data_IF_370921577142
#
_entry.id   IF_370921577142
#
_cell.length_a   1.000
_cell.length_b   1.000
_cell.length_c   1.000
_cell.angle_alpha   90.00
_cell.angle_beta   90.00
_cell.angle_gamma   90.00
#
_symmetry.space_group_name_H-M   'P 1'
#
loop_
_entity.id
_entity.type
_entity.pdbx_description
1 polymer ?
2 polymer ?
3 polymer ?
4 water ?
#
# COMPACT_ATOMS: atom_id res chain seq x y z
N UNK A 1 -8.23 0.85 -20.47
CA UNK A 1 -7.41 0.43 -19.35
C UNK A 1 -6.05 1.11 -19.30
N UNK A 2 -5.94 2.17 -18.51
CA UNK A 2 -4.67 2.80 -18.25
C UNK A 2 -3.87 1.97 -17.24
N UNK A 3 -2.58 2.31 -17.11
CA UNK A 3 -1.68 1.55 -16.26
C UNK A 3 -0.67 2.51 -15.63
N UNK A 4 -0.06 2.06 -14.53
CA UNK A 4 0.87 2.89 -13.78
C UNK A 4 2.10 2.06 -13.41
N UNK A 5 3.23 2.77 -13.27
CA UNK A 5 4.42 2.23 -12.64
C UNK A 5 4.81 3.19 -11.53
N UNK A 6 5.14 2.63 -10.37
CA UNK A 6 5.52 3.46 -9.24
C UNK A 6 6.67 2.82 -8.49
N UNK A 7 7.61 3.66 -8.07
CA UNK A 7 8.64 3.28 -7.12
C UNK A 7 8.43 4.04 -5.83
N UNK A 8 8.44 3.32 -4.71
CA UNK A 8 8.28 3.87 -3.37
C UNK A 8 9.55 3.58 -2.60
N UNK A 9 10.12 4.60 -1.96
CA UNK A 9 11.32 4.39 -1.17
C UNK A 9 11.19 5.05 0.18
N UNK A 10 11.76 4.44 1.18
CA UNK A 10 11.76 4.95 2.52
C UNK A 10 13.13 4.79 3.18
N UNK A 11 13.78 5.89 3.57
CA UNK A 11 15.03 5.85 4.31
C UNK A 11 14.74 6.30 5.73
N UNK A 12 15.26 5.57 6.70
CA UNK A 12 15.04 5.87 8.11
C UNK A 12 16.38 5.93 8.81
N UNK A 13 16.70 7.07 9.43
CA UNK A 13 17.97 7.17 10.12
C UNK A 13 17.96 6.31 11.39
N UNK A 14 19.13 5.81 11.74
CA UNK A 14 19.32 4.99 12.95
C UNK A 14 20.44 5.62 13.76
N UNK A 15 20.10 6.47 14.73
CA UNK A 15 21.14 7.22 15.47
C UNK A 15 22.25 6.36 16.06
N UNK A 16 21.94 5.12 16.45
CA UNK A 16 22.92 4.27 17.11
C UNK A 16 24.09 3.84 16.23
N UNK A 17 23.93 3.92 14.91
CA UNK A 17 25.02 3.49 14.03
C UNK A 17 25.41 4.52 12.98
N UNK A 18 24.43 5.18 12.37
CA UNK A 18 24.72 6.10 11.29
C UNK A 18 24.50 5.54 9.90
N UNK A 19 24.04 4.28 9.78
CA UNK A 19 23.66 3.72 8.50
C UNK A 19 22.15 3.65 8.44
N UNK A 20 21.48 4.44 7.58
CA UNK A 20 20.02 4.39 7.52
C UNK A 20 19.51 3.08 6.95
N UNK A 21 18.30 2.71 7.36
CA UNK A 21 17.57 1.62 6.74
C UNK A 21 16.90 2.13 5.47
N UNK A 22 17.16 1.51 4.34
CA UNK A 22 16.59 1.94 3.07
C UNK A 22 15.81 0.77 2.48
N UNK A 23 14.54 1.02 2.15
CA UNK A 23 13.66 0.03 1.54
C UNK A 23 13.00 0.66 0.32
N UNK A 24 13.16 0.05 -0.85
CA UNK A 24 12.52 0.49 -2.08
C UNK A 24 11.72 -0.65 -2.68
N UNK A 25 10.57 -0.31 -3.25
CA UNK A 25 9.70 -1.28 -3.91
C UNK A 25 9.19 -0.68 -5.20
N UNK A 26 9.04 -1.53 -6.20
CA UNK A 26 8.46 -1.14 -7.48
C UNK A 26 7.16 -1.88 -7.77
N UNK A 27 6.20 -1.14 -8.32
CA UNK A 27 4.89 -1.68 -8.67
C UNK A 27 4.55 -1.34 -10.11
N UNK A 28 3.86 -2.28 -10.76
CA UNK A 28 3.05 -2.00 -11.93
C UNK A 28 1.59 -2.17 -11.51
N UNK A 29 0.78 -1.14 -11.67
CA UNK A 29 -0.60 -1.15 -11.17
C UNK A 29 -0.55 -1.58 -9.70
N UNK A 30 -1.31 -2.60 -9.29
CA UNK A 30 -1.33 -3.05 -7.90
C UNK A 30 -0.48 -4.30 -7.67
N UNK A 31 0.50 -4.53 -8.52
CA UNK A 31 1.34 -5.74 -8.48
C UNK A 31 2.78 -5.31 -8.24
N UNK A 32 3.35 -5.73 -7.12
CA UNK A 32 4.76 -5.46 -6.84
C UNK A 32 5.64 -6.35 -7.71
N UNK A 33 6.76 -5.80 -8.20
CA UNK A 33 7.66 -6.59 -9.03
C UNK A 33 9.12 -6.58 -8.63
N UNK A 34 9.57 -5.63 -7.81
CA UNK A 34 10.95 -5.60 -7.35
C UNK A 34 10.99 -5.02 -5.95
N UNK A 35 12.07 -5.33 -5.24
CA UNK A 35 12.35 -4.77 -3.93
C UNK A 35 13.85 -4.65 -3.74
N UNK A 36 14.25 -3.71 -2.88
CA UNK A 36 15.61 -3.59 -2.36
C UNK A 36 15.48 -3.26 -0.88
N UNK A 37 16.23 -3.96 -0.03
CA UNK A 37 16.25 -3.69 1.40
C UNK A 37 17.70 -3.67 1.86
N UNK A 38 18.15 -2.54 2.39
CA UNK A 38 19.54 -2.43 2.82
C UNK A 38 19.88 -3.39 3.96
N UNK A 39 18.88 -3.88 4.71
CA UNK A 39 19.12 -4.82 5.78
C UNK A 39 19.27 -6.25 5.28
N UNK A 40 18.93 -6.53 4.02
CA UNK A 40 19.00 -7.86 3.47
C UNK A 40 20.45 -8.20 3.13
N UNK A 41 20.71 -9.51 3.04
CA UNK A 41 22.07 -9.96 2.78
C UNK A 41 22.50 -9.78 1.33
N UNK A 42 21.56 -9.74 0.38
CA UNK A 42 21.95 -9.74 -1.03
C UNK A 42 22.59 -8.42 -1.47
N UNK A 43 22.14 -7.30 -0.91
CA UNK A 43 22.58 -5.97 -1.34
C UNK A 43 22.30 -5.71 -2.81
N UNK A 44 21.26 -6.36 -3.33
CA UNK A 44 20.87 -6.21 -4.73
C UNK A 44 19.37 -6.03 -4.84
N UNK A 45 18.95 -5.46 -5.97
CA UNK A 45 17.54 -5.50 -6.33
C UNK A 45 17.10 -6.94 -6.52
N UNK A 46 15.90 -7.26 -6.02
CA UNK A 46 15.39 -8.62 -6.02
C UNK A 46 14.04 -8.70 -6.73
N UNK A 47 13.77 -9.79 -7.43
CA UNK A 47 12.49 -9.94 -8.12
C UNK A 47 11.37 -10.29 -7.17
N UNK A 48 10.16 -9.80 -7.50
CA UNK A 48 8.98 -10.10 -6.70
C UNK A 48 7.76 -10.44 -7.55
N UNK A 49 7.92 -10.54 -8.86
CA UNK A 49 6.89 -11.04 -9.76
C UNK A 49 7.57 -11.98 -10.75
N UNK A 50 6.88 -13.04 -11.17
CA UNK A 50 7.53 -14.01 -12.07
C UNK A 50 8.01 -13.40 -13.38
N UNK A 51 7.30 -12.42 -13.92
CA UNK A 51 7.59 -11.88 -15.24
C UNK A 51 8.81 -10.97 -15.28
N UNK A 52 9.37 -10.59 -14.13
CA UNK A 52 10.63 -9.85 -14.12
C UNK A 52 11.83 -10.77 -14.10
N UNK A 53 11.64 -12.04 -13.85
CA UNK A 53 12.75 -12.95 -13.80
C UNK A 53 13.48 -13.11 -15.13
N UNK A 54 12.84 -12.86 -16.23
CA UNK A 54 13.49 -13.00 -17.52
C UNK A 54 14.50 -11.89 -17.81
N UNK A 55 14.55 -10.84 -17.00
CA UNK A 55 15.53 -9.79 -17.23
C UNK A 55 16.94 -10.31 -16.95
N UNK A 56 17.89 -9.90 -17.79
CA UNK A 56 19.23 -10.44 -17.72
C UNK A 56 20.07 -9.77 -16.65
N UNK A 57 21.31 -10.25 -16.54
CA UNK A 57 22.23 -9.68 -15.52
C UNK A 57 22.43 -8.18 -15.68
N UNK A 58 22.34 -7.65 -16.89
CA UNK A 58 22.54 -6.21 -17.07
C UNK A 58 21.42 -5.41 -16.42
N UNK A 59 20.19 -5.94 -16.47
CA UNK A 59 19.07 -5.30 -15.78
C UNK A 59 19.32 -5.27 -14.27
N UNK A 60 19.66 -6.41 -13.68
CA UNK A 60 19.87 -6.46 -12.24
C UNK A 60 21.06 -5.60 -11.80
N UNK A 61 22.14 -5.60 -12.58
CA UNK A 61 23.28 -4.75 -12.25
C UNK A 61 22.89 -3.29 -12.27
N UNK A 62 22.23 -2.85 -13.35
CA UNK A 62 21.87 -1.45 -13.46
C UNK A 62 20.87 -1.04 -12.39
N UNK A 63 19.82 -1.83 -12.20
CA UNK A 63 18.82 -1.47 -11.18
C UNK A 63 19.44 -1.42 -9.79
N UNK A 64 20.34 -2.35 -9.49
CA UNK A 64 21.03 -2.33 -8.20
C UNK A 64 21.90 -1.09 -8.05
N UNK A 65 22.69 -0.76 -9.09
CA UNK A 65 23.51 0.44 -9.02
C UNK A 65 22.65 1.69 -8.81
N UNK A 66 21.54 1.78 -9.54
CA UNK A 66 20.67 2.96 -9.43
C UNK A 66 20.08 3.06 -8.04
N UNK A 67 19.52 1.96 -7.54
CA UNK A 67 18.84 2.02 -6.24
C UNK A 67 19.84 2.24 -5.12
N UNK A 68 21.06 1.71 -5.23
CA UNK A 68 22.08 2.00 -4.24
C UNK A 68 22.47 3.49 -4.26
N UNK A 69 22.57 4.07 -5.46
CA UNK A 69 22.82 5.51 -5.55
C UNK A 69 21.70 6.31 -4.89
N UNK A 70 20.45 5.92 -5.12
CA UNK A 70 19.30 6.52 -4.45
C UNK A 70 19.46 6.45 -2.94
N UNK A 71 19.82 5.27 -2.40
CA UNK A 71 20.00 5.15 -0.96
C UNK A 71 21.08 6.08 -0.44
N UNK A 72 22.15 6.26 -1.21
CA UNK A 72 23.23 7.14 -0.77
C UNK A 72 22.80 8.60 -0.80
N UNK A 73 22.04 8.99 -1.82
CA UNK A 73 21.48 10.34 -1.85
C UNK A 73 20.58 10.60 -0.64
N UNK A 74 19.70 9.65 -0.33
CA UNK A 74 18.86 9.78 0.87
C UNK A 74 19.72 9.91 2.13
N UNK A 75 20.80 9.12 2.23
CA UNK A 75 21.67 9.19 3.41
C UNK A 75 22.24 10.59 3.58
N UNK A 76 22.77 11.16 2.50
CA UNK A 76 23.28 12.53 2.56
C UNK A 76 22.15 13.51 2.88
N UNK A 77 20.97 13.30 2.29
CA UNK A 77 19.85 14.22 2.48
C UNK A 77 19.31 14.18 3.91
N UNK A 78 19.39 13.03 4.59
CA UNK A 78 19.01 13.01 6.00
C UNK A 78 19.86 13.99 6.80
N UNK A 79 21.16 14.05 6.50
CA UNK A 79 22.00 15.02 7.20
C UNK A 79 21.67 16.44 6.80
N UNK A 80 21.44 16.68 5.52
CA UNK A 80 21.12 18.02 5.06
C UNK A 80 19.84 18.54 5.70
N UNK A 81 18.80 17.70 5.78
CA UNK A 81 17.54 18.13 6.38
C UNK A 81 17.68 18.36 7.88
N UNK A 82 18.47 17.54 8.56
CA UNK A 82 18.80 17.82 9.96
C UNK A 82 19.36 19.22 10.11
N UNK A 83 20.20 19.63 9.17
CA UNK A 83 20.75 20.98 9.18
C UNK A 83 19.70 22.04 8.90
N UNK A 84 18.88 21.86 7.85
CA UNK A 84 17.88 22.86 7.50
C UNK A 84 16.90 23.08 8.65
N UNK A 85 16.54 22.02 9.35
CA UNK A 85 15.52 22.09 10.38
C UNK A 85 16.10 22.19 11.79
N UNK A 86 17.42 22.31 11.91
CA UNK A 86 18.09 22.51 13.20
C UNK A 86 17.76 21.39 14.19
N UNK A 87 17.82 20.16 13.71
CA UNK A 87 17.50 19.00 14.52
C UNK A 87 18.79 18.32 14.97
N UNK A 88 18.71 17.64 16.10
CA UNK A 88 19.88 16.97 16.63
C UNK A 88 20.04 15.60 15.98
N UNK A 89 21.19 14.98 16.28
CA UNK A 89 21.49 13.63 15.80
C UNK A 89 20.80 12.54 16.60
N UNK A 90 20.10 12.89 17.68
CA UNK A 90 19.59 11.88 18.60
C UNK A 90 18.35 11.17 18.08
N UNK A 91 17.53 11.83 17.26
CA UNK A 91 16.27 11.28 16.83
C UNK A 91 16.33 10.61 15.48
N UNK A 92 15.43 9.66 15.27
CA UNK A 92 15.29 9.05 13.96
C UNK A 92 14.37 9.89 13.09
N UNK A 93 14.75 10.04 11.81
CA UNK A 93 13.94 10.76 10.83
C UNK A 93 13.79 9.94 9.56
N UNK A 94 12.81 10.31 8.73
CA UNK A 94 12.41 9.49 7.59
C UNK A 94 12.31 10.36 6.34
N UNK A 95 12.87 9.87 5.25
CA UNK A 95 12.64 10.43 3.91
C UNK A 95 11.87 9.40 3.10
N UNK A 96 10.77 9.84 2.49
CA UNK A 96 10.00 9.00 1.59
C UNK A 96 9.90 9.66 0.23
N UNK A 97 9.99 8.86 -0.83
CA UNK A 97 9.87 9.32 -2.19
C UNK A 97 8.97 8.35 -2.95
N UNK A 98 8.03 8.91 -3.72
CA UNK A 98 7.27 8.15 -4.70
C UNK A 98 7.50 8.78 -6.06
N UNK A 99 7.78 7.96 -7.07
CA UNK A 99 7.88 8.47 -8.43
C UNK A 99 7.37 7.44 -9.41
N UNK A 100 7.05 7.90 -10.62
CA UNK A 100 6.62 6.98 -11.66
C UNK A 100 5.74 7.68 -12.69
N UNK A 101 5.01 6.87 -13.45
CA UNK A 101 4.30 7.38 -14.62
C UNK A 101 3.05 6.56 -14.87
N UNK A 102 2.10 7.17 -15.58
CA UNK A 102 0.89 6.50 -16.04
C UNK A 102 0.89 6.49 -17.56
N UNK A 103 0.39 5.41 -18.15
CA UNK A 103 0.15 5.35 -19.58
C UNK A 103 -1.32 5.02 -19.81
N UNK A 104 -1.80 5.39 -21.01
CA UNK A 104 -3.14 5.05 -21.43
C UNK A 104 -3.20 3.68 -22.07
N UNK A 105 -4.38 3.37 -22.63
CA UNK A 105 -4.57 2.09 -23.31
C UNK A 105 -3.65 1.96 -24.52
N UNK A 106 -3.34 3.07 -25.18
CA UNK A 106 -2.45 3.04 -26.33
C UNK A 106 -0.97 3.02 -25.94
N UNK A 107 -0.66 2.91 -24.65
CA UNK A 107 0.71 2.86 -24.19
C UNK A 107 1.45 4.17 -24.23
N UNK A 108 0.75 5.28 -24.46
CA UNK A 108 1.40 6.59 -24.51
C UNK A 108 1.33 7.27 -23.16
N UNK A 109 2.29 8.18 -22.95
CA UNK A 109 2.42 8.87 -21.67
C UNK A 109 1.15 9.64 -21.32
N UNK A 110 0.72 9.52 -20.06
CA UNK A 110 -0.37 10.30 -19.50
C UNK A 110 0.10 11.28 -18.43
N UNK A 111 0.80 10.81 -17.41
CA UNK A 111 1.16 11.64 -16.27
C UNK A 111 2.45 11.14 -15.68
N UNK A 112 3.21 12.05 -15.04
CA UNK A 112 4.41 11.68 -14.33
C UNK A 112 4.41 12.28 -12.94
N UNK A 113 5.21 11.68 -12.06
CA UNK A 113 5.21 12.04 -10.65
C UNK A 113 6.60 11.91 -10.05
N UNK A 114 6.94 12.83 -9.14
CA UNK A 114 8.05 12.63 -8.20
C UNK A 114 7.73 13.47 -6.97
N UNK A 115 7.46 12.82 -5.85
CA UNK A 115 7.04 13.51 -4.63
C UNK A 115 7.90 13.04 -3.47
N UNK A 116 8.31 13.99 -2.64
CA UNK A 116 9.22 13.75 -1.52
C UNK A 116 8.57 14.21 -0.22
N UNK A 117 8.80 13.44 0.85
CA UNK A 117 8.34 13.77 2.18
C UNK A 117 9.45 13.60 3.19
N UNK A 118 9.40 14.41 4.25
CA UNK A 118 10.30 14.33 5.39
C UNK A 118 9.45 14.16 6.65
N UNK A 119 9.73 13.11 7.41
CA UNK A 119 8.98 12.82 8.64
C UNK A 119 7.47 12.79 8.40
N UNK A 120 7.07 12.25 7.25
CA UNK A 120 5.69 11.99 6.96
C UNK A 120 4.89 13.18 6.49
N UNK A 121 5.55 14.30 6.19
CA UNK A 121 4.91 15.50 5.69
C UNK A 121 5.54 15.90 4.37
N UNK A 122 4.73 16.52 3.51
CA UNK A 122 5.22 16.98 2.20
C UNK A 122 6.49 17.79 2.38
N UNK A 123 7.47 17.55 1.51
CA UNK A 123 8.69 18.35 1.45
C UNK A 123 8.75 19.08 0.12
N UNK A 124 8.97 18.37 -0.99
CA UNK A 124 8.97 18.97 -2.32
C UNK A 124 8.39 17.96 -3.30
N UNK A 125 7.73 18.47 -4.35
CA UNK A 125 7.16 17.61 -5.37
C UNK A 125 7.24 18.28 -6.74
N UNK A 126 7.42 17.46 -7.77
CA UNK A 126 7.28 17.94 -9.13
C UNK A 126 5.81 18.19 -9.43
N UNK A 127 5.51 19.31 -10.08
CA UNK A 127 4.13 19.60 -10.44
C UNK A 127 3.72 18.81 -11.68
N UNK A 128 2.42 18.78 -11.94
CA UNK A 128 1.89 18.00 -13.06
C UNK A 128 2.47 18.46 -14.40
N UNK A 129 2.82 19.74 -14.51
CA UNK A 129 3.40 20.20 -15.77
C UNK A 129 4.82 19.71 -16.00
N UNK A 130 5.41 18.98 -15.05
CA UNK A 130 6.75 18.42 -15.16
C UNK A 130 7.81 19.49 -15.42
N UNK A 131 7.52 20.75 -15.07
CA UNK A 131 8.42 21.86 -15.31
C UNK A 131 8.60 22.77 -14.12
N UNK A 132 7.94 22.49 -13.00
CA UNK A 132 7.99 23.36 -11.84
C UNK A 132 7.82 22.52 -10.59
N UNK A 133 8.13 23.12 -9.45
CA UNK A 133 8.18 22.41 -8.18
C UNK A 133 7.27 23.09 -7.16
N UNK A 134 6.73 22.27 -6.27
CA UNK A 134 5.97 22.75 -5.12
C UNK A 134 6.76 22.41 -3.86
N UNK A 135 7.24 23.44 -3.18
CA UNK A 135 7.94 23.31 -1.91
C UNK A 135 6.99 23.65 -0.77
N UNK A 136 7.01 22.85 0.29
CA UNK A 136 6.05 23.03 1.37
C UNK A 136 6.46 24.14 2.34
N UNK A 137 7.75 24.42 2.46
CA UNK A 137 8.24 25.40 3.41
C UNK A 137 9.53 26.02 2.85
N UNK A 138 10.16 26.90 3.64
CA UNK A 138 11.33 27.61 3.15
C UNK A 138 12.56 26.71 3.07
N UNK A 139 12.66 25.67 3.91
CA UNK A 139 13.72 24.69 3.76
C UNK A 139 13.60 23.99 2.42
N UNK A 140 12.40 23.50 2.10
CA UNK A 140 12.20 22.87 0.80
C UNK A 140 12.47 23.82 -0.34
N UNK A 141 12.27 25.13 -0.13
CA UNK A 141 12.56 26.08 -1.19
C UNK A 141 14.06 26.27 -1.41
N UNK A 142 14.90 25.96 -0.41
CA UNK A 142 16.34 25.88 -0.70
C UNK A 142 16.59 24.81 -1.75
N UNK A 143 15.97 23.64 -1.57
CA UNK A 143 16.09 22.56 -2.54
C UNK A 143 15.51 22.97 -3.89
N UNK A 144 14.33 23.58 -3.88
CA UNK A 144 13.71 24.02 -5.12
C UNK A 144 14.64 24.91 -5.93
N UNK A 145 15.23 25.90 -5.26
CA UNK A 145 16.12 26.82 -5.98
C UNK A 145 17.34 26.09 -6.53
N UNK A 146 17.87 25.12 -5.78
CA UNK A 146 18.97 24.30 -6.29
C UNK A 146 18.55 23.57 -7.55
N UNK A 147 17.38 22.94 -7.52
CA UNK A 147 16.93 22.16 -8.66
C UNK A 147 16.53 23.04 -9.83
N UNK A 148 16.06 24.25 -9.55
CA UNK A 148 15.81 25.23 -10.61
C UNK A 148 17.11 25.63 -11.30
N UNK A 149 18.13 25.98 -10.51
CA UNK A 149 19.41 26.39 -11.10
C UNK A 149 20.06 25.25 -11.88
N UNK A 150 19.90 24.02 -11.41
CA UNK A 150 20.49 22.87 -12.08
C UNK A 150 19.65 22.34 -13.24
N UNK A 151 18.47 22.92 -13.48
CA UNK A 151 17.53 22.45 -14.50
C UNK A 151 17.19 20.97 -14.31
N UNK A 152 16.96 20.58 -13.07
CA UNK A 152 16.66 19.18 -12.79
C UNK A 152 15.36 18.73 -13.46
N UNK A 153 14.35 19.60 -13.52
CA UNK A 153 13.06 19.19 -14.06
C UNK A 153 13.18 18.63 -15.49
N UNK A 154 14.00 19.27 -16.34
CA UNK A 154 14.11 18.77 -17.72
C UNK A 154 14.68 17.36 -17.74
N UNK A 155 15.60 17.05 -16.84
CA UNK A 155 16.17 15.71 -16.80
C UNK A 155 15.16 14.70 -16.25
N UNK A 156 14.45 15.09 -15.20
CA UNK A 156 13.43 14.22 -14.63
C UNK A 156 12.30 13.98 -15.62
N UNK A 157 11.90 15.03 -16.36
CA UNK A 157 10.83 14.88 -17.34
C UNK A 157 11.22 13.89 -18.43
N UNK A 158 12.50 13.90 -18.84
CA UNK A 158 12.97 12.92 -19.81
C UNK A 158 12.78 11.50 -19.30
N UNK A 159 13.10 11.25 -18.03
CA UNK A 159 12.86 9.93 -17.45
C UNK A 159 11.36 9.60 -17.44
N UNK A 160 10.54 10.53 -16.94
CA UNK A 160 9.12 10.23 -16.74
C UNK A 160 8.42 9.99 -18.07
N UNK A 161 8.77 10.77 -19.09
CA UNK A 161 8.11 10.67 -20.39
C UNK A 161 8.78 9.68 -21.33
N UNK A 162 9.96 9.17 -20.98
CA UNK A 162 10.71 8.29 -21.86
C UNK A 162 10.95 6.93 -21.24
N UNK A 163 12.00 6.84 -20.43
CA UNK A 163 12.39 5.59 -19.79
C UNK A 163 11.23 4.95 -19.03
N UNK A 164 10.53 5.75 -18.23
CA UNK A 164 9.46 5.22 -17.39
C UNK A 164 8.37 4.59 -18.23
N UNK A 165 7.93 5.28 -19.28
CA UNK A 165 6.83 4.76 -20.09
C UNK A 165 7.27 3.55 -20.90
N UNK A 166 8.48 3.57 -21.45
CA UNK A 166 8.89 2.46 -22.29
C UNK A 166 9.08 1.19 -21.46
N UNK A 167 9.57 1.32 -20.24
CA UNK A 167 9.73 0.14 -19.42
C UNK A 167 8.40 -0.36 -18.88
N UNK A 168 7.49 0.55 -18.54
CA UNK A 168 6.14 0.13 -18.18
C UNK A 168 5.51 -0.67 -19.33
N UNK A 169 5.74 -0.24 -20.57
CA UNK A 169 5.21 -0.98 -21.72
C UNK A 169 5.84 -2.36 -21.80
N UNK A 170 7.15 -2.46 -21.56
CA UNK A 170 7.83 -3.75 -21.60
C UNK A 170 7.26 -4.69 -20.54
N UNK A 171 7.11 -4.19 -19.30
CA UNK A 171 6.58 -5.03 -18.22
C UNK A 171 5.16 -5.47 -18.53
N UNK A 172 4.32 -4.57 -19.03
CA UNK A 172 2.94 -4.92 -19.35
C UNK A 172 2.88 -6.03 -20.40
N UNK A 173 3.80 -6.03 -21.35
CA UNK A 173 3.79 -7.10 -22.35
C UNK A 173 4.33 -8.40 -21.77
N UNK A 174 5.48 -8.33 -21.09
CA UNK A 174 6.09 -9.54 -20.54
C UNK A 174 5.22 -10.18 -19.47
N UNK A 175 4.42 -9.39 -18.76
CA UNK A 175 3.56 -9.94 -17.73
C UNK A 175 2.09 -9.88 -18.10
N UNK A 176 1.78 -9.88 -19.40
CA UNK A 176 0.42 -9.53 -19.82
C UNK A 176 -0.62 -10.52 -19.32
N UNK A 177 -0.25 -11.80 -19.17
CA UNK A 177 -1.24 -12.80 -18.77
C UNK A 177 -1.77 -12.58 -17.37
N UNK A 178 -1.04 -11.85 -16.52
CA UNK A 178 -1.50 -11.50 -15.18
C UNK A 178 -1.76 -10.01 -15.01
N UNK A 179 -0.95 -9.14 -15.60
CA UNK A 179 -1.14 -7.70 -15.40
C UNK A 179 -2.33 -7.16 -16.16
N UNK A 180 -2.65 -7.74 -17.31
CA UNK A 180 -3.77 -7.23 -18.09
C UNK A 180 -5.06 -8.00 -17.83
N UNK A 181 -5.09 -8.81 -16.77
CA UNK A 181 -6.29 -9.47 -16.33
C UNK A 181 -7.13 -8.52 -15.48
N UNK A 182 -8.43 -8.77 -15.49
CA UNK A 182 -9.33 -8.26 -14.48
C UNK A 182 -10.00 -9.45 -13.82
N UNK A 183 -9.94 -9.50 -12.49
CA UNK A 183 -10.68 -10.49 -11.74
C UNK A 183 -11.86 -9.78 -11.10
N UNK A 184 -13.09 -10.10 -11.45
CA UNK A 184 -14.23 -9.40 -10.86
C UNK A 184 -14.44 -9.82 -9.42
N UNK A 185 -15.05 -8.97 -8.61
CA UNK A 185 -15.34 -9.36 -7.23
C UNK A 185 -16.41 -10.44 -7.17
N UNK A 186 -16.20 -11.39 -6.27
CA UNK A 186 -17.25 -12.32 -5.86
C UNK A 186 -17.91 -11.70 -4.65
N UNK A 187 -19.24 -11.60 -4.67
CA UNK A 187 -19.97 -10.84 -3.67
C UNK A 187 -20.95 -11.72 -2.91
N UNK A 188 -21.18 -11.37 -1.66
CA UNK A 188 -22.20 -12.00 -0.85
C UNK A 188 -22.54 -11.08 0.30
N UNK A 189 -23.66 -11.36 0.95
CA UNK A 189 -24.14 -10.59 2.07
C UNK A 189 -24.18 -11.46 3.31
N UNK A 190 -23.73 -10.92 4.44
CA UNK A 190 -23.99 -11.55 5.73
C UNK A 190 -24.91 -10.67 6.56
N UNK A 191 -25.44 -11.25 7.63
CA UNK A 191 -26.50 -10.63 8.41
C UNK A 191 -26.35 -11.05 9.85
N UNK A 192 -26.37 -10.08 10.76
CA UNK A 192 -26.19 -10.35 12.19
C UNK A 192 -27.23 -9.62 13.00
N UNK A 193 -28.24 -10.31 13.53
CA UNK A 193 -29.15 -9.66 14.48
C UNK A 193 -28.37 -9.08 15.65
N UNK A 194 -28.73 -7.85 16.02
CA UNK A 194 -28.17 -7.18 17.19
C UNK A 194 -29.11 -7.25 18.38
N UNK A 195 -30.37 -6.88 18.17
CA UNK A 195 -31.36 -6.76 19.24
C UNK A 195 -32.74 -6.87 18.63
N UNK A 196 -33.77 -6.74 19.48
CA UNK A 196 -35.13 -6.66 18.97
C UNK A 196 -35.35 -5.46 18.07
N UNK A 197 -34.44 -4.49 18.06
CA UNK A 197 -34.59 -3.30 17.23
C UNK A 197 -33.67 -3.27 16.02
N UNK A 198 -32.48 -3.88 16.10
CA UNK A 198 -31.39 -3.61 15.15
C UNK A 198 -30.76 -4.88 14.60
N UNK A 199 -30.18 -4.74 13.41
CA UNK A 199 -29.39 -5.80 12.79
C UNK A 199 -28.31 -5.17 11.93
N UNK A 200 -27.23 -5.93 11.71
CA UNK A 200 -26.14 -5.51 10.84
C UNK A 200 -26.23 -6.27 9.52
N UNK A 201 -26.07 -5.56 8.42
CA UNK A 201 -25.84 -6.15 7.11
C UNK A 201 -24.40 -5.87 6.72
N UNK A 202 -23.71 -6.88 6.18
CA UNK A 202 -22.35 -6.69 5.70
C UNK A 202 -22.25 -7.21 4.27
N UNK A 203 -21.89 -6.32 3.36
CA UNK A 203 -21.73 -6.64 1.95
C UNK A 203 -20.26 -6.84 1.64
N UNK A 204 -19.95 -7.98 1.00
CA UNK A 204 -18.59 -8.45 0.79
C UNK A 204 -18.24 -8.43 -0.70
N UNK A 205 -16.99 -8.02 -1.00
CA UNK A 205 -16.38 -8.16 -2.31
C UNK A 205 -15.04 -8.84 -2.12
N UNK A 206 -14.83 -9.98 -2.77
CA UNK A 206 -13.64 -10.79 -2.57
C UNK A 206 -13.01 -11.17 -3.90
N UNK A 207 -11.69 -11.34 -3.88
CA UNK A 207 -10.98 -11.94 -4.99
C UNK A 207 -10.84 -11.07 -6.23
N UNK A 208 -10.84 -9.75 -6.08
CA UNK A 208 -10.86 -8.87 -7.23
C UNK A 208 -9.48 -8.26 -7.50
N UNK A 209 -9.26 -7.91 -8.76
CA UNK A 209 -8.03 -7.25 -9.20
C UNK A 209 -8.44 -6.44 -10.43
N UNK A 210 -8.01 -5.17 -10.54
CA UNK A 210 -7.17 -4.41 -9.63
C UNK A 210 -7.92 -3.99 -8.35
N UNK A 211 -7.24 -3.24 -7.49
CA UNK A 211 -7.77 -2.94 -6.16
C UNK A 211 -8.90 -1.93 -6.16
N UNK A 212 -8.97 -1.07 -7.18
CA UNK A 212 -10.00 -0.05 -7.23
C UNK A 212 -11.39 -0.69 -7.25
N UNK A 213 -12.25 -0.26 -6.33
CA UNK A 213 -13.62 -0.77 -6.25
C UNK A 213 -14.46 0.25 -5.51
N UNK A 214 -15.77 0.20 -5.75
CA UNK A 214 -16.70 1.05 -5.00
C UNK A 214 -17.86 0.21 -4.47
N UNK A 215 -18.06 0.27 -3.20
CA UNK A 215 -19.18 -0.34 -2.50
C UNK A 215 -20.08 0.76 -1.95
N UNK A 216 -21.35 0.75 -2.29
CA UNK A 216 -22.24 1.78 -1.73
C UNK A 216 -23.54 1.13 -1.29
N UNK A 217 -24.19 1.71 -0.33
CA UNK A 217 -25.50 1.29 0.10
C UNK A 217 -26.58 2.25 -0.38
N UNK A 218 -27.75 1.70 -0.64
CA UNK A 218 -28.93 2.51 -0.86
C UNK A 218 -30.05 2.03 0.05
N UNK A 219 -30.85 2.96 0.54
CA UNK A 219 -32.09 2.67 1.28
C UNK A 219 -33.25 3.14 0.40
N UNK A 220 -34.08 2.19 -0.03
CA UNK A 220 -35.23 2.51 -0.88
C UNK A 220 -34.82 3.36 -2.08
N UNK A 221 -33.67 3.06 -2.66
CA UNK A 221 -33.27 3.66 -3.93
C UNK A 221 -32.42 4.90 -3.85
N UNK A 222 -32.10 5.39 -2.65
CA UNK A 222 -31.29 6.59 -2.48
C UNK A 222 -30.06 6.23 -1.66
N UNK A 223 -28.92 6.83 -2.02
CA UNK A 223 -27.67 6.49 -1.34
C UNK A 223 -27.81 6.65 0.16
N UNK A 224 -27.31 5.65 0.89
CA UNK A 224 -27.38 5.58 2.35
C UNK A 224 -25.96 5.63 2.89
N UNK A 225 -25.68 6.65 3.69
CA UNK A 225 -24.36 6.80 4.30
C UNK A 225 -24.41 6.85 5.83
N UNK A 226 -25.48 7.37 6.41
CA UNK A 226 -25.60 7.32 7.86
C UNK A 226 -25.62 5.86 8.32
N UNK A 227 -24.96 5.60 9.44
CA UNK A 227 -24.97 4.28 10.08
C UNK A 227 -24.25 3.22 9.26
N UNK A 228 -23.31 3.63 8.41
CA UNK A 228 -22.55 2.70 7.58
C UNK A 228 -21.10 2.66 8.04
N UNK A 229 -20.42 1.59 7.62
CA UNK A 229 -19.00 1.42 7.86
C UNK A 229 -18.38 0.83 6.62
N UNK A 230 -17.21 1.34 6.24
CA UNK A 230 -16.47 0.88 5.07
C UNK A 230 -15.02 0.68 5.48
N UNK A 231 -14.52 -0.56 5.36
CA UNK A 231 -13.11 -0.81 5.67
C UNK A 231 -12.23 -0.51 4.46
N UNK A 232 -10.95 -0.24 4.73
CA UNK A 232 -10.00 -0.04 3.64
C UNK A 232 -9.90 -1.32 2.82
N UNK A 233 -9.77 -1.16 1.50
CA UNK A 233 -9.46 -2.29 0.65
C UNK A 233 -8.15 -2.92 1.09
N UNK A 234 -8.13 -4.25 1.14
CA UNK A 234 -7.03 -4.97 1.77
C UNK A 234 -6.56 -6.12 0.88
N UNK A 235 -5.29 -6.45 0.94
CA UNK A 235 -4.77 -7.54 0.08
C UNK A 235 -5.12 -8.91 0.65
N UNK A 236 -5.55 -9.82 -0.23
CA UNK A 236 -5.77 -11.19 0.20
C UNK A 236 -4.49 -11.97 0.34
N UNK A 237 -3.41 -11.49 -0.29
CA UNK A 237 -2.12 -12.14 -0.22
C UNK A 237 -1.77 -12.96 -1.44
N UNK A 238 -2.74 -13.23 -2.31
CA UNK A 238 -2.56 -13.99 -3.54
C UNK A 238 -2.62 -13.11 -4.77
N UNK A 239 -2.50 -11.80 -4.61
CA UNK A 239 -2.59 -10.88 -5.71
C UNK A 239 -3.94 -10.22 -5.87
N UNK A 240 -4.98 -10.75 -5.22
CA UNK A 240 -6.30 -10.15 -5.28
C UNK A 240 -6.59 -9.37 -4.00
N UNK A 241 -7.72 -8.68 -4.01
CA UNK A 241 -8.08 -7.74 -2.95
C UNK A 241 -9.48 -8.06 -2.41
N UNK A 242 -9.77 -7.46 -1.27
CA UNK A 242 -11.02 -7.67 -0.53
C UNK A 242 -11.52 -6.34 0.02
N UNK A 243 -12.84 -6.23 0.20
CA UNK A 243 -13.41 -5.07 0.86
C UNK A 243 -14.78 -5.44 1.37
N UNK A 244 -15.22 -4.78 2.44
CA UNK A 244 -16.60 -4.92 2.87
C UNK A 244 -17.16 -3.58 3.31
N UNK A 245 -18.48 -3.51 3.29
CA UNK A 245 -19.24 -2.34 3.71
C UNK A 245 -20.40 -2.84 4.55
N UNK A 246 -20.74 -2.13 5.62
CA UNK A 246 -21.78 -2.60 6.53
C UNK A 246 -22.75 -1.44 6.83
N UNK A 247 -23.93 -1.80 7.24
CA UNK A 247 -24.94 -0.87 7.63
C UNK A 247 -25.79 -1.45 8.78
N UNK A 248 -26.11 -0.64 9.77
CA UNK A 248 -27.04 -1.00 10.83
C UNK A 248 -28.43 -0.57 10.42
N UNK A 249 -29.40 -1.49 10.52
CA UNK A 249 -30.73 -1.26 10.00
C UNK A 249 -31.76 -1.71 11.04
N UNK A 250 -32.99 -1.20 10.95
CA UNK A 250 -34.06 -1.74 11.80
C UNK A 250 -34.28 -3.20 11.45
N UNK A 251 -34.30 -4.05 12.47
CA UNK A 251 -34.42 -5.48 12.22
C UNK A 251 -35.76 -5.80 11.56
N UNK A 252 -35.71 -6.59 10.50
CA UNK A 252 -36.86 -6.89 9.68
C UNK A 252 -36.98 -6.00 8.46
N UNK A 253 -36.23 -4.90 8.39
CA UNK A 253 -36.29 -3.97 7.27
C UNK A 253 -35.12 -4.12 6.31
N UNK A 254 -34.45 -5.27 6.33
CA UNK A 254 -33.27 -5.48 5.50
C UNK A 254 -33.56 -5.34 4.02
N UNK A 255 -34.79 -5.61 3.59
CA UNK A 255 -35.12 -5.59 2.18
C UNK A 255 -34.95 -4.21 1.55
N UNK A 256 -34.93 -3.15 2.38
CA UNK A 256 -34.81 -1.79 1.89
C UNK A 256 -33.39 -1.42 1.51
N UNK A 257 -32.40 -2.22 1.91
CA UNK A 257 -31.00 -1.83 1.84
C UNK A 257 -30.29 -2.68 0.80
N UNK A 258 -29.91 -2.05 -0.30
CA UNK A 258 -29.18 -2.70 -1.37
C UNK A 258 -27.71 -2.31 -1.29
N UNK A 259 -26.84 -3.27 -1.56
CA UNK A 259 -25.43 -3.00 -1.75
C UNK A 259 -25.12 -2.96 -3.23
N UNK A 260 -24.37 -1.94 -3.65
CA UNK A 260 -24.00 -1.75 -5.05
C UNK A 260 -22.48 -1.86 -5.17
N UNK A 261 -22.04 -2.67 -6.11
CA UNK A 261 -20.62 -3.00 -6.28
C UNK A 261 -20.19 -2.59 -7.69
N UNK A 262 -19.21 -1.69 -7.77
CA UNK A 262 -18.67 -1.22 -9.03
C UNK A 262 -17.20 -1.65 -9.13
N UNK A 263 -16.84 -2.28 -10.25
CA UNK A 263 -15.49 -2.74 -10.45
C UNK A 263 -15.25 -2.88 -11.95
N UNK A 264 -14.00 -2.61 -12.35
CA UNK A 264 -13.62 -2.63 -13.75
C UNK A 264 -13.90 -3.98 -14.41
N UNK A 265 -13.81 -5.06 -13.65
CA UNK A 265 -14.05 -6.40 -14.15
C UNK A 265 -15.50 -6.81 -14.28
N UNK A 266 -16.42 -5.95 -13.91
CA UNK A 266 -17.85 -6.26 -14.01
C UNK A 266 -18.41 -5.58 -15.25
N UNK A 267 -19.16 -6.30 -16.10
CA UNK A 267 -19.80 -5.62 -17.24
C UNK A 267 -20.76 -4.53 -16.82
N UNK A 268 -21.49 -4.76 -15.73
CA UNK A 268 -22.38 -3.78 -15.12
C UNK A 268 -22.27 -3.94 -13.61
N UNK A 269 -22.56 -2.88 -12.86
CA UNK A 269 -22.49 -2.99 -11.39
C UNK A 269 -23.43 -4.06 -10.86
N UNK A 270 -23.01 -4.71 -9.78
CA UNK A 270 -23.85 -5.70 -9.12
C UNK A 270 -24.65 -5.04 -8.01
N UNK A 271 -25.87 -5.50 -7.83
CA UNK A 271 -26.67 -5.16 -6.65
C UNK A 271 -27.02 -6.44 -5.92
N UNK A 272 -27.00 -6.38 -4.58
CA UNK A 272 -27.36 -7.56 -3.80
C UNK A 272 -27.94 -7.13 -2.47
N UNK A 273 -28.73 -8.05 -1.90
CA UNK A 273 -29.40 -7.87 -0.62
C UNK A 273 -29.27 -9.15 0.20
N UNK A 274 -29.50 -9.02 1.50
CA UNK A 274 -29.70 -10.21 2.32
C UNK A 274 -30.92 -10.98 1.77
N UNK B 1 3.22 14.25 14.10
CA UNK B 1 4.28 13.47 13.49
C UNK B 1 3.93 11.99 13.47
N UNK B 2 3.25 11.53 14.51
CA UNK B 2 3.01 10.11 14.73
C UNK B 2 1.55 9.77 14.42
N UNK B 3 1.35 8.60 13.84
CA UNK B 3 0.05 8.14 13.40
C UNK B 3 -0.13 6.70 13.83
N UNK B 4 -1.22 6.40 14.46
CA UNK B 4 -1.46 5.10 15.00
C UNK B 4 -1.92 4.09 13.94
N UNK B 5 -1.49 2.84 14.03
CA UNK B 5 -1.88 1.86 13.03
C UNK B 5 -3.37 1.52 13.08
N UNK B 6 -3.95 1.37 11.89
CA UNK B 6 -5.21 0.66 11.68
C UNK B 6 -4.89 -0.81 11.50
N UNK B 7 -5.81 -1.68 11.88
CA UNK B 7 -5.56 -3.12 11.91
C UNK B 7 -6.77 -3.86 11.37
N UNK B 8 -6.55 -4.74 10.40
CA UNK B 8 -7.57 -5.72 10.00
C UNK B 8 -6.94 -7.12 10.04
N UNK B 9 -7.63 -8.06 10.66
CA UNK B 9 -7.19 -9.45 10.71
C UNK B 9 -8.25 -10.32 10.05
N UNK B 10 -7.83 -11.19 9.14
CA UNK B 10 -8.80 -11.85 8.26
C UNK B 10 -8.09 -12.99 7.51
N UNK B 11 -8.89 -13.85 6.90
CA UNK B 11 -8.34 -14.96 6.13
C UNK B 11 -8.36 -14.64 4.63
N UNK B 12 -7.45 -15.31 3.91
CA UNK B 12 -7.35 -15.13 2.47
C UNK B 12 -8.61 -15.64 1.77
N UNK B 13 -9.07 -16.83 2.14
CA UNK B 13 -10.24 -17.46 1.59
C UNK B 13 -11.28 -17.62 2.70
N UNK B 14 -12.54 -17.82 2.36
CA UNK B 14 -13.55 -18.11 3.38
C UNK B 14 -13.11 -19.27 4.25
N UNK B 15 -13.21 -19.09 5.56
CA UNK B 15 -12.73 -20.09 6.49
C UNK B 15 -13.62 -21.32 6.47
N UNK B 16 -12.99 -22.49 6.40
CA UNK B 16 -13.68 -23.78 6.55
C UNK B 16 -12.84 -24.63 7.47
N UNK B 17 -13.44 -25.13 8.55
CA UNK B 17 -12.67 -25.94 9.49
C UNK B 17 -12.05 -27.13 8.76
N UNK B 18 -10.76 -27.36 9.00
CA UNK B 18 -10.04 -28.44 8.38
C UNK B 18 -9.45 -28.16 7.02
N UNK B 19 -9.68 -26.97 6.47
CA UNK B 19 -9.19 -26.62 5.14
C UNK B 19 -8.06 -25.60 5.27
N UNK B 20 -6.93 -25.88 4.61
CA UNK B 20 -5.79 -24.98 4.65
C UNK B 20 -6.18 -23.61 4.07
N UNK B 21 -5.57 -22.57 4.63
CA UNK B 21 -5.93 -21.19 4.33
C UNK B 21 -4.72 -20.33 4.68
N UNK B 22 -4.88 -19.01 4.59
CA UNK B 22 -3.87 -18.07 5.05
C UNK B 22 -4.53 -17.07 6.00
N UNK B 23 -3.86 -16.80 7.11
CA UNK B 23 -4.29 -15.81 8.09
C UNK B 23 -3.46 -14.54 7.86
N UNK B 24 -4.14 -13.41 7.76
CA UNK B 24 -3.56 -12.13 7.39
C UNK B 24 -3.79 -11.11 8.48
N UNK B 25 -2.79 -10.26 8.72
CA UNK B 25 -3.00 -9.05 9.49
C UNK B 25 -2.47 -7.90 8.65
N UNK B 26 -3.36 -7.01 8.23
CA UNK B 26 -3.02 -5.86 7.41
C UNK B 26 -2.99 -4.64 8.32
N UNK B 27 -1.81 -4.06 8.49
CA UNK B 27 -1.64 -2.84 9.28
C UNK B 27 -1.37 -1.68 8.33
N UNK B 28 -2.00 -0.56 8.60
CA UNK B 28 -1.88 0.60 7.72
C UNK B 28 -2.04 1.91 8.49
N UNK B 29 -1.76 3.01 7.80
CA UNK B 29 -2.00 4.33 8.34
C UNK B 29 -1.08 4.75 9.45
N UNK B 30 0.08 4.11 9.61
CA UNK B 30 0.95 4.38 10.74
C UNK B 30 2.20 5.16 10.32
N UNK B 31 2.78 5.85 11.30
CA UNK B 31 4.02 6.57 11.12
C UNK B 31 4.55 6.81 12.53
N UNK B 32 5.85 6.59 12.79
CA UNK B 32 6.92 6.13 11.91
C UNK B 32 6.82 4.64 11.57
N UNK B 33 7.83 4.15 10.85
CA UNK B 33 7.74 2.84 10.21
C UNK B 33 8.02 1.65 11.14
N UNK B 34 8.80 1.83 12.21
CA UNK B 34 9.11 0.71 13.08
C UNK B 34 7.83 0.22 13.76
N UNK B 35 7.60 -1.09 13.69
CA UNK B 35 6.35 -1.65 14.18
C UNK B 35 6.57 -3.13 14.47
N UNK B 36 5.83 -3.65 15.42
CA UNK B 36 5.81 -5.07 15.71
C UNK B 36 4.43 -5.61 15.40
N UNK B 37 4.37 -6.64 14.57
CA UNK B 37 3.10 -7.28 14.21
C UNK B 37 3.29 -8.78 14.38
N UNK B 38 2.37 -9.41 15.08
CA UNK B 38 2.41 -10.84 15.29
C UNK B 38 1.02 -11.42 15.12
N UNK B 39 0.98 -12.67 14.66
CA UNK B 39 -0.26 -13.43 14.63
C UNK B 39 -0.24 -14.41 15.80
N UNK B 40 -1.36 -14.45 16.54
CA UNK B 40 -1.47 -15.29 17.73
C UNK B 40 -2.42 -16.44 17.48
N UNK B 41 -2.06 -17.61 18.01
CA UNK B 41 -2.91 -18.79 18.06
C UNK B 41 -3.10 -19.14 19.53
N UNK B 42 -4.33 -19.04 20.01
CA UNK B 42 -4.64 -19.28 21.42
C UNK B 42 -3.70 -18.49 22.34
N UNK B 43 -3.43 -17.24 21.96
CA UNK B 43 -2.66 -16.33 22.76
C UNK B 43 -1.15 -16.42 22.60
N UNK B 44 -0.66 -17.33 21.78
CA UNK B 44 0.77 -17.56 21.60
C UNK B 44 1.19 -17.11 20.21
N UNK B 45 2.35 -16.47 20.12
CA UNK B 45 2.83 -16.01 18.82
C UNK B 45 3.11 -17.19 17.88
N UNK B 46 2.60 -17.08 16.68
CA UNK B 46 2.91 -18.04 15.62
C UNK B 46 4.31 -17.79 15.11
N UNK B 47 5.09 -18.85 14.92
CA UNK B 47 6.50 -18.69 14.61
C UNK B 47 6.75 -18.32 13.15
N UNK B 48 6.05 -18.94 12.22
CA UNK B 48 6.34 -18.72 10.80
C UNK B 48 5.37 -17.67 10.29
N UNK B 49 5.74 -16.41 10.47
CA UNK B 49 4.95 -15.29 9.96
C UNK B 49 5.83 -14.45 9.05
N UNK B 50 5.36 -14.24 7.82
CA UNK B 50 6.08 -13.44 6.85
C UNK B 50 5.36 -12.12 6.66
N UNK B 51 6.03 -11.18 6.01
CA UNK B 51 5.39 -9.90 5.75
C UNK B 51 5.86 -9.30 4.44
N UNK B 52 5.02 -8.43 3.91
CA UNK B 52 5.30 -7.70 2.68
C UNK B 52 6.40 -6.67 2.90
N UNK B 53 6.89 -6.12 1.80
CA UNK B 53 7.90 -5.07 1.87
C UNK B 53 7.24 -3.72 2.14
N UNK B 54 7.83 -2.96 3.06
CA UNK B 54 7.28 -1.68 3.48
C UNK B 54 6.98 -0.78 2.29
N UNK B 55 5.76 -0.25 2.25
CA UNK B 55 5.38 0.75 1.27
C UNK B 55 4.45 1.72 1.96
N UNK B 56 3.92 2.68 1.22
CA UNK B 56 3.15 3.74 1.84
C UNK B 56 2.09 4.27 0.90
N UNK B 57 1.12 4.96 1.50
CA UNK B 57 -0.05 5.50 0.84
C UNK B 57 0.15 6.97 0.47
N UNK B 58 -0.86 7.53 -0.20
CA UNK B 58 -0.78 8.91 -0.68
C UNK B 58 -0.47 9.89 0.45
N UNK B 59 -1.02 9.64 1.64
CA UNK B 59 -0.80 10.53 2.79
C UNK B 59 0.52 10.27 3.51
N UNK B 60 1.39 9.43 2.95
CA UNK B 60 2.71 9.06 3.46
C UNK B 60 2.66 8.03 4.58
N UNK B 61 1.49 7.58 5.01
CA UNK B 61 1.44 6.58 6.07
C UNK B 61 1.78 5.20 5.50
N UNK B 62 2.37 4.38 6.34
CA UNK B 62 2.90 3.09 5.92
C UNK B 62 1.83 2.00 5.99
N UNK B 63 2.06 0.92 5.22
CA UNK B 63 1.24 -0.28 5.32
C UNK B 63 2.10 -1.52 5.11
N UNK B 64 1.68 -2.60 5.76
CA UNK B 64 2.34 -3.90 5.73
C UNK B 64 1.28 -4.98 5.87
N UNK B 65 1.49 -6.10 5.16
CA UNK B 65 0.68 -7.30 5.32
C UNK B 65 1.54 -8.37 5.99
N UNK B 66 1.09 -8.89 7.12
CA UNK B 66 1.70 -10.04 7.77
C UNK B 66 0.82 -11.26 7.56
N UNK B 67 1.42 -12.43 7.34
CA UNK B 67 0.60 -13.57 6.93
C UNK B 67 1.29 -14.88 7.28
N UNK B 68 0.47 -15.91 7.45
CA UNK B 68 0.93 -17.27 7.72
C UNK B 68 -0.10 -18.26 7.20
N UNK B 69 0.38 -19.42 6.77
CA UNK B 69 -0.55 -20.49 6.42
C UNK B 69 -1.16 -21.03 7.71
N UNK B 70 -2.44 -21.40 7.65
CA UNK B 70 -3.06 -21.99 8.82
C UNK B 70 -4.26 -22.81 8.36
N UNK B 71 -4.66 -23.74 9.22
CA UNK B 71 -5.88 -24.52 9.01
C UNK B 71 -6.83 -24.24 10.17
N UNK B 72 -7.89 -23.48 9.96
CA UNK B 72 -8.79 -23.14 11.07
C UNK B 72 -9.51 -24.36 11.59
N UNK B 73 -9.77 -24.35 12.90
CA UNK B 73 -10.55 -25.39 13.56
C UNK B 73 -11.66 -24.73 14.35
N UNK B 74 -12.47 -25.58 15.00
CA UNK B 74 -13.53 -25.08 15.85
C UNK B 74 -12.98 -24.38 17.09
N UNK B 75 -11.97 -24.95 17.71
CA UNK B 75 -11.53 -24.48 19.03
C UNK B 75 -10.50 -23.36 18.96
N UNK B 76 -9.73 -23.25 17.89
CA UNK B 76 -8.56 -22.38 17.87
C UNK B 76 -8.95 -20.92 17.68
N UNK B 77 -8.46 -20.06 18.56
CA UNK B 77 -8.70 -18.63 18.51
C UNK B 77 -7.47 -17.94 17.93
N UNK B 78 -7.69 -17.06 16.95
CA UNK B 78 -6.59 -16.35 16.31
C UNK B 78 -6.74 -14.85 16.53
N UNK B 79 -5.61 -14.15 16.51
CA UNK B 79 -5.62 -12.72 16.74
C UNK B 79 -4.39 -12.08 16.12
N UNK B 80 -4.43 -10.78 15.98
CA UNK B 80 -3.28 -10.00 15.54
C UNK B 80 -2.89 -9.06 16.66
N UNK B 81 -1.60 -9.02 16.98
CA UNK B 81 -1.07 -8.13 18.00
C UNK B 81 -0.14 -7.12 17.33
N UNK B 82 -0.29 -5.85 17.71
CA UNK B 82 0.48 -4.77 17.11
C UNK B 82 1.07 -3.91 18.22
N UNK B 83 2.36 -3.63 18.12
CA UNK B 83 3.01 -2.67 19.00
C UNK B 83 3.65 -1.58 18.17
N UNK B 84 3.59 -0.35 18.68
CA UNK B 84 4.02 0.82 17.92
C UNK B 84 4.20 1.94 18.93
N UNK B 85 5.01 2.93 18.57
CA UNK B 85 5.33 4.00 19.50
C UNK B 85 4.08 4.76 19.94
N UNK B 86 3.04 4.79 19.09
CA UNK B 86 1.81 5.49 19.40
C UNK B 86 0.92 4.74 20.39
N UNK B 87 1.26 3.50 20.74
CA UNK B 87 0.37 2.65 21.54
C UNK B 87 0.87 2.54 22.98
N UNK B 88 0.00 2.88 23.93
CA UNK B 88 0.37 2.76 25.34
C UNK B 88 0.50 1.30 25.77
N UNK B 89 -0.18 0.40 25.08
CA UNK B 89 -0.04 -1.03 25.27
C UNK B 89 -0.31 -1.69 23.93
N UNK B 90 0.17 -2.90 23.71
CA UNK B 90 -0.07 -3.54 22.42
C UNK B 90 -1.56 -3.70 22.16
N UNK B 91 -1.94 -3.52 20.90
CA UNK B 91 -3.33 -3.66 20.47
C UNK B 91 -3.53 -5.06 19.93
N UNK B 92 -4.51 -5.78 20.47
CA UNK B 92 -4.79 -7.14 20.06
C UNK B 92 -6.20 -7.18 19.47
N UNK B 93 -6.30 -7.57 18.21
CA UNK B 93 -7.58 -7.67 17.51
C UNK B 93 -7.81 -9.14 17.21
N UNK B 94 -8.95 -9.67 17.66
CA UNK B 94 -9.27 -11.07 17.46
C UNK B 94 -9.84 -11.30 16.06
N UNK B 95 -9.48 -12.43 15.48
CA UNK B 95 -10.03 -12.82 14.18
C UNK B 95 -11.50 -13.22 14.35
N UNK B 96 -12.36 -12.63 13.53
CA UNK B 96 -13.78 -12.94 13.44
C UNK B 96 -13.99 -13.38 12.01
N UNK B 97 -14.52 -14.58 11.83
CA UNK B 97 -14.62 -15.17 10.50
C UNK B 97 -15.41 -14.31 9.50
N UNK B 98 -16.24 -13.39 9.99
CA UNK B 98 -17.02 -12.51 9.13
C UNK B 98 -16.57 -11.06 9.22
N UNK B 99 -15.29 -10.85 9.37
CA UNK B 99 -14.78 -9.49 9.42
C UNK B 99 -13.49 -9.32 8.60
N UNK C 1 11.69 0.21 -14.65
CA UNK C 1 13.05 0.57 -14.27
C UNK C 1 13.15 1.94 -13.57
N UNK C 2 14.17 2.06 -12.74
CA UNK C 2 14.32 3.19 -11.83
C UNK C 2 14.93 4.41 -12.53
N UNK C 3 14.79 5.57 -11.88
CA UNK C 3 15.60 6.72 -12.26
C UNK C 3 17.07 6.37 -12.13
N UNK C 4 17.89 6.96 -13.00
CA UNK C 4 19.33 6.73 -12.91
C UNK C 4 19.88 7.27 -11.60
N UNK C 5 19.41 8.42 -11.16
CA UNK C 5 19.85 9.01 -9.91
C UNK C 5 18.78 9.98 -9.42
N UNK C 6 18.82 10.25 -8.12
CA UNK C 6 18.02 11.29 -7.50
C UNK C 6 18.94 12.50 -7.31
N UNK C 7 18.52 13.46 -6.49
CA UNK C 7 19.30 14.68 -6.34
C UNK C 7 19.40 15.12 -4.88
N UNK C 8 20.47 15.84 -4.59
CA UNK C 8 20.71 16.35 -3.24
C UNK C 8 19.74 17.48 -2.94
N UNK C 9 19.28 17.51 -1.70
CA UNK C 9 18.41 18.58 -1.20
C UNK C 9 19.25 19.81 -0.84
#
# INVERSE_FOLDING_TARGET
GSHSMRYFSTSVSRPGSGEPRFIAVGYVDDTQFVRFDSDAASQRMEPRAPWIEQEGPEYWDQETRNVKAHSQTDRENLGTLRGYYNQSEAGSHTIQIMYGCDVGSDGRFLRGYEQHAYDGKDYIALNEDLRSWTAADMAAQITQRKWEAARRAEQLRAYLEGTCVEWLRRYLENGKETLQRTDPPKTHMTHHPISDHEATLRCWALGFYPAEITLTWQRDGEDQTQDTELVETRPAGDGTFQKWAAVVVPSGEEQRYTCHVQHEGLPKPLTLRW
IQRTPKIQVYSRHPAENGKSNFLNCYVSGFHPSDIEVDLLKNGERIEKVEHSDLSFSKDWSFYLLYYTEFTPTEKDEYACRVNHVTLSQPKIVKWDRDM
CTELKLSDY
#
